data_IF_708899149558
#
_entry.id   IF_708899149558
#
_cell.length_a   1.000
_cell.length_b   1.000
_cell.length_c   1.000
_cell.angle_alpha   90.00
_cell.angle_beta   90.00
_cell.angle_gamma   90.00
#
_symmetry.space_group_name_H-M   'P 1'
#
loop_
_entity.id
_entity.type
_entity.pdbx_description
1 polymer ?
#
# COMPACT_ATOMS: atom_id res chain seq x y z
N UNK A 1 -21.06 10.96 8.70
CA UNK A 1 -20.51 9.46 8.85
C UNK A 1 -18.87 10.07 8.45
N UNK A 2 -18.05 9.10 9.87
CA UNK A 2 -16.10 9.34 10.03
C UNK A 2 -15.76 8.35 9.34
N UNK A 3 -15.14 8.39 7.80
CA UNK A 3 -14.90 7.29 7.47
C UNK A 3 -13.13 7.40 8.32
N UNK A 4 -12.83 6.65 8.72
CA UNK A 4 -11.76 6.07 9.91
C UNK A 4 -10.79 4.85 8.92
N UNK A 5 -9.95 5.50 7.94
CA UNK A 5 -9.78 4.38 7.84
C UNK A 5 -7.98 3.80 8.07
N UNK A 6 -8.02 2.04 8.63
CA UNK A 6 -7.01 2.04 9.20
C UNK A 6 -5.95 1.72 7.51
N UNK A 7 -4.67 2.64 8.11
CA UNK A 7 -3.78 2.23 6.55
C UNK A 7 -3.54 0.81 6.58
N UNK A 8 -3.93 0.05 5.77
CA UNK A 8 -3.42 -1.56 4.96
C UNK A 8 -2.42 -0.92 4.81
N UNK A 9 -1.08 -1.29 5.26
CA UNK A 9 0.11 -1.48 4.32
C UNK A 9 0.32 -3.05 3.77
N UNK A 10 0.22 -2.90 2.44
CA UNK A 10 -0.02 -4.07 1.37
C UNK A 10 1.79 -4.52 1.51
N UNK A 11 1.93 -5.55 1.32
CA UNK A 11 3.47 -6.22 1.30
C UNK A 11 4.36 -6.57 -0.17
N UNK A 12 5.26 -6.08 -0.23
CA UNK A 12 6.27 -6.46 -1.14
C UNK A 12 7.74 -7.52 -1.05
N UNK A 13 7.76 -8.55 -1.30
CA UNK A 13 9.09 -9.09 -1.15
C UNK A 13 9.42 -9.35 -2.54
N UNK A 14 10.34 -9.14 -3.33
CA UNK A 14 10.70 -9.61 -4.34
C UNK A 14 12.16 -11.09 -3.94
N UNK A 15 11.95 -12.17 -4.36
CA UNK A 15 12.61 -12.96 -4.84
C UNK A 15 13.21 -13.53 -6.30
N UNK A 16 14.36 -13.59 -6.76
CA UNK A 16 15.09 -14.13 -7.43
C UNK A 16 14.69 -15.52 -8.22
N UNK A 17 14.22 -15.31 -9.82
CA UNK A 17 14.18 -16.90 -9.80
C UNK A 17 15.34 -18.16 -10.23
N UNK A 18 15.15 -19.14 -10.26
CA UNK A 18 16.31 -20.06 -11.13
C UNK A 18 15.24 -20.83 -10.68
N UNK A 19 14.95 -21.92 -12.21
CA UNK A 19 14.69 -23.32 -12.13
C UNK A 19 13.57 -23.76 -12.36
N UNK A 20 13.49 -24.24 -13.84
CA UNK A 20 12.01 -25.04 -14.12
C UNK A 20 12.40 -26.76 -14.00
N UNK A 21 11.75 -27.22 -12.92
CA UNK A 21 11.22 -28.92 -13.41
C UNK A 21 9.55 -28.98 -12.97
N UNK A 22 8.86 -29.38 -13.98
CA UNK A 22 7.45 -29.77 -14.11
C UNK A 22 7.40 -31.13 -13.32
N UNK A 23 6.52 -31.65 -12.49
CA UNK A 23 6.04 -32.59 -12.51
C UNK A 23 4.51 -32.57 -11.70
N UNK A 24 3.56 -33.35 -12.23
CA UNK A 24 2.11 -33.25 -11.74
C UNK A 24 1.80 -34.63 -11.60
N UNK A 25 1.26 -34.23 -9.84
CA UNK A 25 0.26 -35.28 -9.29
C UNK A 25 -0.98 -34.69 -9.55
N UNK A 26 -1.98 -35.36 -9.88
CA UNK A 26 -3.43 -35.32 -10.25
C UNK A 26 -4.08 -34.96 -8.81
N UNK A 27 -4.81 -34.35 -8.60
CA UNK A 27 -6.00 -33.99 -7.12
C UNK A 27 -5.47 -33.77 -5.72
N UNK A 28 -5.70 -32.29 -5.40
CA UNK A 28 -4.89 -31.69 -4.20
C UNK A 28 -5.68 -30.53 -4.39
N UNK A 29 -5.86 -29.98 -2.96
CA UNK A 29 -6.28 -28.99 -3.14
C UNK A 29 -6.35 -27.71 -4.06
N UNK A 30 -7.66 -27.11 -3.96
CA UNK A 30 -7.64 -25.76 -4.69
C UNK A 30 -6.24 -24.70 -5.13
N UNK A 31 -5.84 -24.87 -6.14
CA UNK A 31 -4.08 -24.18 -6.13
C UNK A 31 -4.28 -22.89 -5.19
N UNK A 32 -3.13 -22.86 -4.44
CA UNK A 32 -2.28 -21.56 -3.75
C UNK A 32 -1.37 -21.13 -4.83
N UNK A 33 -2.79 -20.28 -5.41
CA UNK A 33 -1.50 -19.94 -6.99
C UNK A 33 -0.73 -18.48 -6.24
N UNK A 34 0.62 -18.73 -7.09
CA UNK A 34 1.47 -17.97 -6.43
C UNK A 34 1.14 -16.32 -6.17
N UNK A 35 0.77 -15.87 -4.93
CA UNK A 35 0.48 -14.71 -4.61
C UNK A 35 1.56 -13.34 -5.47
N UNK A 36 0.73 -12.84 -5.96
CA UNK A 36 1.93 -11.51 -6.63
C UNK A 36 0.39 -10.64 -6.69
N UNK A 37 1.38 -9.18 -6.43
CA UNK A 37 0.51 -7.89 -5.67
C UNK A 37 -0.38 -7.58 -6.35
N UNK A 38 -1.95 -6.98 -6.30
CA UNK A 38 -2.95 -6.99 -6.75
C UNK A 38 -3.66 -5.75 -6.51
N UNK A 39 -4.35 -4.92 -6.85
CA UNK A 39 -5.56 -4.21 -6.89
C UNK A 39 -6.57 -5.39 -8.10
N UNK A 40 -6.96 -6.17 -8.18
CA UNK A 40 -7.81 -6.58 -9.20
C UNK A 40 -8.93 -6.31 -8.99
N UNK A 41 -9.90 -5.70 -10.14
CA UNK A 41 -11.14 -5.36 -10.23
C UNK A 41 -11.72 -4.06 -9.22
N UNK A 42 -10.47 -2.85 -9.21
CA UNK A 42 -10.88 -1.81 -9.09
C UNK A 42 -11.28 -0.78 -10.01
N UNK A 43 -12.13 0.23 -9.97
CA UNK A 43 -12.41 1.23 -10.54
C UNK A 43 -11.55 2.34 -10.55
N UNK A 44 -11.60 3.45 -11.71
CA UNK A 44 -11.20 4.24 -11.60
C UNK A 44 -12.04 5.10 -10.71
N UNK A 45 -10.76 5.61 -9.86
CA UNK A 45 -11.13 6.47 -8.91
C UNK A 45 -11.31 8.48 -8.70
N UNK A 46 -12.48 8.78 -8.62
CA UNK A 46 -12.37 10.47 -8.49
C UNK A 46 -12.06 11.19 -7.35
N UNK A 47 -11.81 12.28 -7.97
CA UNK A 47 -10.61 13.04 -7.10
C UNK A 47 -11.05 13.49 -5.62
N UNK A 48 -12.12 13.43 -5.68
CA UNK A 48 -13.02 13.65 -4.23
C UNK A 48 -12.98 12.14 -3.08
N UNK A 49 -12.53 11.20 -3.55
CA UNK A 49 -12.36 10.25 -2.67
C UNK A 49 -11.05 9.75 -2.10
N UNK A 50 -10.20 10.33 -2.83
CA UNK A 50 -8.57 10.07 -2.20
C UNK A 50 -7.92 11.40 -2.00
N UNK A 51 -8.50 12.52 -1.65
CA UNK A 51 -7.78 13.91 -1.52
C UNK A 51 -6.38 13.65 -0.53
N UNK A 52 -6.20 12.57 -0.03
CA UNK A 52 -5.08 12.53 0.97
C UNK A 52 -3.81 11.25 0.12
N UNK A 53 -4.00 10.83 -1.20
CA UNK A 53 -3.39 9.85 -1.54
C UNK A 53 -1.88 10.50 -2.26
N UNK A 54 -1.00 9.90 -1.73
CA UNK A 54 0.02 10.10 -2.43
C UNK A 54 1.10 8.80 -3.07
N UNK A 55 2.38 9.43 -3.86
CA UNK A 55 2.97 8.59 -4.60
C UNK A 55 4.11 8.56 -4.51
N UNK A 56 4.84 7.93 -3.76
CA UNK A 56 6.07 7.41 -2.97
C UNK A 56 7.14 7.23 -4.20
N UNK A 57 8.48 8.39 -4.29
CA UNK A 57 9.17 7.91 -5.51
C UNK A 57 10.49 8.01 -4.94
N UNK A 58 11.37 7.27 -5.72
CA UNK A 58 12.51 6.82 -5.45
C UNK A 58 13.59 7.32 -6.22
N UNK A 59 14.65 7.60 -6.25
CA UNK A 59 15.29 8.43 -7.31
C UNK A 59 16.37 6.39 -7.67
N UNK A 60 16.77 6.09 -8.70
CA UNK A 60 17.69 5.09 -9.20
C UNK A 60 18.39 5.66 -10.31
N UNK A 61 19.13 4.40 -10.76
CA UNK A 61 19.65 4.38 -11.61
C UNK A 61 19.04 5.14 -13.32
N UNK A 62 18.01 4.70 -13.37
CA UNK A 62 17.41 5.36 -14.56
C UNK A 62 16.60 6.72 -14.03
N UNK A 63 16.72 7.50 -13.00
CA UNK A 63 16.12 8.20 -12.51
C UNK A 63 14.59 8.59 -11.29
N UNK A 64 13.79 9.01 -11.56
CA UNK A 64 12.94 8.77 -10.66
C UNK A 64 11.73 7.88 -11.18
N UNK A 65 11.59 6.74 -10.45
CA UNK A 65 10.10 5.86 -10.02
C UNK A 65 9.29 5.62 -9.29
N UNK A 66 7.39 5.71 -9.47
CA UNK A 66 7.03 5.01 -8.51
C UNK A 66 7.50 3.76 -7.74
N UNK A 67 7.24 3.68 -6.57
CA UNK A 67 7.97 2.50 -5.54
C UNK A 67 6.73 2.72 -4.64
N UNK A 68 5.90 3.35 -4.28
CA UNK A 68 4.82 2.98 -3.30
C UNK A 68 3.75 4.09 -2.78
N UNK A 69 2.83 3.32 -2.32
CA UNK A 69 2.27 4.50 -1.75
C UNK A 69 2.11 5.50 -0.95
N UNK A 70 1.53 6.24 -0.67
CA UNK A 70 1.38 7.10 1.01
C UNK A 70 0.26 7.53 1.52
N UNK A 71 -0.15 8.01 2.28
CA UNK A 71 -1.04 9.15 2.98
C UNK A 71 -0.97 10.54 3.76
N UNK A 72 -1.06 11.54 3.22
CA UNK A 72 -0.83 12.83 3.66
C UNK A 72 -1.72 12.80 4.77
N UNK A 73 -0.57 13.07 5.95
CA UNK A 73 -1.70 13.07 7.50
C UNK A 73 -1.22 14.41 8.19
N UNK A 74 -0.03 15.52 8.08
CA UNK A 74 -0.33 16.26 8.31
C UNK A 74 0.20 17.79 7.89
N UNK A 75 0.84 18.92 7.88
CA UNK A 75 1.39 19.90 7.17
C UNK A 75 2.31 19.34 6.47
N UNK A 76 3.32 18.69 7.00
CA UNK A 76 4.58 18.23 6.28
C UNK A 76 4.89 16.58 6.49
N UNK A 77 3.51 15.95 6.62
CA UNK A 77 3.98 14.46 7.47
C UNK A 77 3.19 13.64 6.24
N UNK A 78 3.63 12.23 5.77
CA UNK A 78 2.77 11.49 5.14
C UNK A 78 3.51 10.28 5.92
N UNK A 79 2.41 9.45 5.74
CA UNK A 79 3.00 7.90 6.09
C UNK A 79 2.79 7.09 5.19
N UNK A 80 3.73 5.60 5.00
CA UNK A 80 3.47 4.69 4.27
C UNK A 80 4.07 3.58 4.76
N UNK A 81 4.64 2.48 4.53
CA UNK A 81 5.07 1.06 4.58
C UNK A 81 6.67 1.61 5.19
N UNK A 82 7.01 0.73 6.46
CA UNK A 82 8.40 0.79 6.63
C UNK A 82 9.14 0.15 5.34
N UNK A 83 8.65 -1.09 4.75
CA UNK A 83 9.66 -1.86 3.75
C UNK A 83 9.68 -1.18 2.18
N UNK A 84 8.66 0.48 2.23
CA UNK A 84 8.97 1.07 1.15
C UNK A 84 10.46 2.56 1.55
N UNK A 85 10.40 2.16 3.05
CA UNK A 85 11.12 3.48 2.96
C UNK A 85 12.58 2.23 3.25
N UNK A 86 12.75 1.31 3.32
CA UNK A 86 14.20 0.66 3.94
C UNK A 86 15.19 0.39 2.81
N UNK A 87 16.56 0.72 3.30
CA UNK A 87 17.42 1.19 2.95
C UNK A 87 17.56 2.78 1.63
N UNK A 88 16.61 3.23 1.57
CA UNK A 88 16.42 4.99 1.40
C UNK A 88 16.90 5.95 2.44
N UNK A 89 17.53 6.67 2.04
CA UNK A 89 17.69 7.98 2.81
C UNK A 89 16.90 9.13 1.95
N UNK A 90 16.50 10.16 2.37
CA UNK A 90 16.00 11.33 2.45
C UNK A 90 16.43 11.92 1.02
N UNK A 91 17.34 12.13 0.74
CA UNK A 91 17.63 12.86 -0.85
C UNK A 91 17.10 11.86 -1.90
N UNK A 92 17.04 10.65 -1.42
CA UNK A 92 16.73 9.83 -2.90
C UNK A 92 15.07 9.40 -2.60
N UNK A 93 14.23 10.25 -1.79
CA UNK A 93 12.91 10.24 -1.98
C UNK A 93 12.06 11.29 -2.12
N UNK A 94 10.83 11.23 -2.52
CA UNK A 94 10.11 12.20 -2.93
C UNK A 94 8.64 12.05 -2.90
N UNK A 95 7.55 12.83 -2.79
CA UNK A 95 6.38 12.44 -2.90
C UNK A 95 5.72 13.34 -3.52
N UNK A 96 5.12 12.50 -4.83
CA UNK A 96 4.55 13.36 -5.67
C UNK A 96 2.87 13.10 -5.36
N UNK A 97 1.96 14.44 -5.31
CA UNK A 97 0.39 14.15 -4.85
C UNK A 97 -0.56 15.31 -5.97
N UNK A 98 -1.71 15.49 -6.01
CA UNK A 98 -2.31 16.26 -5.90
C UNK A 98 -2.61 15.98 -7.69
N UNK A 99 -3.72 14.89 -8.05
CA UNK A 99 -4.04 14.52 -9.10
C UNK A 99 -4.65 12.76 -9.15
N UNK A 100 -4.93 12.25 -10.44
CA UNK A 100 -5.70 11.09 -10.58
C UNK A 100 -4.77 10.40 -11.03
N UNK A 101 -3.98 10.77 -12.26
CA UNK A 101 -2.75 9.93 -12.75
C UNK A 101 -1.26 10.18 -12.35
N UNK A 102 -0.74 9.11 -12.28
CA UNK A 102 0.33 9.04 -11.35
C UNK A 102 1.13 9.97 -12.03
N UNK A 103 1.31 10.14 -13.77
CA UNK A 103 2.55 10.86 -14.77
C UNK A 103 2.07 12.47 -14.82
N UNK A 104 1.44 12.46 -13.85
CA UNK A 104 0.94 13.93 -14.53
C UNK A 104 0.08 14.44 -13.31
N UNK A 105 0.40 14.05 -11.99
CA UNK A 105 0.64 14.58 -10.71
C UNK A 105 1.02 16.26 -10.66
N UNK A 106 0.15 17.09 -10.04
CA UNK A 106 0.59 18.48 -9.90
C UNK A 106 1.73 18.88 -9.24
N UNK A 107 1.55 18.12 -8.25
CA UNK A 107 2.89 18.83 -6.95
C UNK A 107 3.59 17.51 -6.46
N UNK A 108 4.89 17.94 -6.67
CA UNK A 108 6.34 17.26 -6.17
C UNK A 108 6.92 18.23 -5.21
N UNK A 109 7.23 17.25 -3.80
CA UNK A 109 7.50 17.53 -2.76
C UNK A 109 8.64 16.73 -2.12
N UNK A 110 9.65 17.04 -2.24
CA UNK A 110 10.85 16.23 -1.57
C UNK A 110 10.78 16.13 0.13
N UNK A 111 11.72 14.85 0.60
CA UNK A 111 11.40 14.47 1.73
C UNK A 111 13.01 15.07 2.28
N UNK A 112 12.63 15.34 3.83
CA UNK A 112 13.48 15.70 4.17
C UNK A 112 14.32 14.67 5.26
N UNK A 113 13.48 13.96 6.17
CA UNK A 113 13.67 12.65 6.68
C UNK A 113 12.61 11.84 6.88
N UNK A 114 13.40 10.73 7.15
CA UNK A 114 12.85 9.24 6.86
C UNK A 114 12.84 8.66 8.39
N UNK A 115 11.65 8.46 8.67
CA UNK A 115 11.05 8.37 10.01
C UNK A 115 11.12 6.65 9.73
N UNK A 116 11.93 5.26 10.05
CA UNK A 116 10.94 4.27 10.12
C UNK A 116 10.97 3.94 11.03
N UNK A 117 10.26 2.85 11.35
CA UNK A 117 10.01 2.33 12.63
C UNK A 117 11.53 1.09 12.99
N UNK A 118 11.89 1.37 14.22
CA UNK A 118 13.60 1.10 14.44
C UNK A 118 12.82 -0.45 14.49
N UNK A 119 11.71 -0.93 15.41
CA UNK A 119 11.57 -2.48 15.25
C UNK A 119 10.98 -2.98 14.04
N UNK A 120 11.18 -2.22 12.85
CA UNK A 120 10.29 -3.03 12.02
C UNK A 120 11.19 -4.51 11.59
N UNK A 121 10.82 -5.32 11.01
CA UNK A 121 11.53 -6.64 10.75
C UNK A 121 10.90 -6.72 9.30
N UNK A 122 11.89 -7.22 8.38
CA UNK A 122 11.77 -7.49 6.67
C UNK A 122 11.09 -8.71 6.83
N UNK A 123 11.45 -9.65 7.45
CA UNK A 123 11.28 -11.27 7.27
C UNK A 123 9.53 -11.61 7.55
N UNK A 124 8.70 -10.81 9.11
CA UNK A 124 7.68 -10.87 9.64
C UNK A 124 6.87 -9.87 9.30
N UNK A 125 7.34 -8.85 9.00
CA UNK A 125 6.38 -7.81 8.37
C UNK A 125 6.02 -6.92 9.52
N UNK A 126 6.78 -7.22 10.61
CA UNK A 126 6.01 -6.38 12.19
C UNK A 126 6.36 -5.35 11.64
N UNK A 127 5.97 -4.27 12.86
CA UNK A 127 5.88 -2.57 12.65
C UNK A 127 6.28 -2.04 11.66
N UNK A 128 5.27 -2.78 9.77
CA UNK A 128 5.58 -1.80 8.61
C UNK A 128 5.60 -0.58 8.40
N UNK A 129 5.44 0.62 9.45
CA UNK A 129 5.90 1.93 9.00
C UNK A 129 6.55 3.02 8.76
N UNK A 130 6.40 3.66 8.13
CA UNK A 130 7.26 4.74 8.15
C UNK A 130 6.71 6.73 7.64
N UNK A 131 7.32 7.13 8.80
CA UNK A 131 7.18 8.70 8.94
C UNK A 131 7.79 9.39 8.11
N UNK A 132 7.20 10.11 6.67
CA UNK A 132 8.10 10.76 6.11
C UNK A 132 8.17 12.72 6.24
N UNK A 133 9.17 13.22 6.71
CA UNK A 133 8.95 14.59 6.69
C UNK A 133 9.43 15.20 5.39
N UNK A 134 8.01 16.15 5.04
CA UNK A 134 8.59 16.80 3.55
C UNK A 134 9.33 18.29 4.18
N UNK A 135 9.66 18.75 2.72
CA UNK A 135 10.62 19.96 2.68
C UNK A 135 9.48 20.93 2.85
N UNK A 136 7.99 21.21 1.79
CA UNK A 136 7.07 22.13 1.75
C UNK A 136 6.13 21.81 2.29
N UNK A 137 5.36 22.96 3.07
CA UNK A 137 4.14 22.44 3.39
C UNK A 137 3.19 21.87 2.90
N UNK A 138 1.83 21.10 2.80
CA UNK A 138 1.49 20.85 2.06
C UNK A 138 -0.29 21.61 2.20
N UNK A 139 -0.33 22.24 1.34
CA UNK A 139 -1.29 23.54 1.30
C UNK A 139 -2.46 22.53 0.61
N UNK A 140 -3.63 22.66 1.92
CA UNK A 140 -4.47 21.84 1.42
C UNK A 140 -5.64 22.64 0.68
N UNK A 141 -6.84 21.73 -0.58
CA UNK A 141 -7.12 22.19 -1.62
C UNK A 141 -8.73 21.32 -1.48
N UNK A 142 -9.44 21.90 -2.92
CA UNK A 142 -10.28 20.58 -3.24
C UNK A 142 -9.99 19.75 -3.63
N UNK A 143 -8.84 19.26 -3.48
CA UNK A 143 -8.10 18.16 -4.66
C UNK A 143 -7.09 17.55 -3.20
N UNK A 144 -6.46 18.29 -3.00
CA UNK A 144 -5.41 17.93 -1.75
C UNK A 144 -6.35 18.25 -0.13
N UNK A 145 -5.93 17.10 0.61
CA UNK A 145 -6.42 17.06 2.14
C UNK A 145 -5.45 15.96 2.63
N UNK A 146 -5.32 16.66 4.22
CA UNK A 146 -5.28 15.22 5.02
C UNK A 146 -5.70 14.47 5.36
N UNK A 147 -5.68 13.30 5.98
CA UNK A 147 -6.65 12.05 6.66
C UNK A 147 -6.40 12.04 8.14
N UNK A 148 -7.30 11.95 8.92
CA UNK A 148 -6.86 11.90 10.24
C UNK A 148 -6.66 10.45 11.01
N UNK A 149 -5.74 10.36 11.27
CA UNK A 149 -5.32 9.29 12.24
C UNK A 149 -6.38 8.70 13.19
N UNK A 150 -6.48 7.32 13.44
CA UNK A 150 -7.41 6.75 14.27
C UNK A 150 -6.70 5.69 15.53
N UNK A 151 -7.08 5.89 16.95
CA UNK A 151 -6.56 4.99 18.13
C UNK A 151 -6.54 4.40 18.03
N UNK A 152 -7.65 3.52 17.45
CA UNK A 152 -7.99 2.17 17.62
C UNK A 152 -8.61 1.62 16.80
N UNK A 153 -8.30 0.10 16.01
CA UNK A 153 -8.78 -0.36 15.33
C UNK A 153 -10.59 -0.26 15.11
N UNK A 154 -10.67 -0.20 13.62
CA UNK A 154 -12.28 -0.34 13.22
C UNK A 154 -12.68 -2.01 13.73
N UNK A 155 -14.14 -1.94 13.83
CA UNK A 155 -14.66 -3.34 14.34
C UNK A 155 -14.89 -4.36 13.36
N UNK A 156 -14.80 -5.46 12.87
CA UNK A 156 -14.98 -6.81 11.90
C UNK A 156 -16.28 -5.84 10.98
N UNK A 157 -16.18 -5.95 10.16
CA UNK A 157 -17.14 -5.65 9.04
C UNK A 157 -17.80 -4.22 8.19
N UNK A 158 -16.34 -3.08 9.26
CA UNK A 158 -16.99 -1.83 8.99
C UNK A 158 -16.29 -1.96 7.46
N UNK A 159 -16.64 -0.78 7.17
CA UNK A 159 -16.26 -0.37 5.61
C UNK A 159 -14.90 -0.09 5.47
N UNK A 160 -14.31 0.14 4.57
CA UNK A 160 -13.47 0.40 4.27
C UNK A 160 -12.85 0.82 2.80
N UNK A 161 -11.62 1.60 2.05
CA UNK A 161 -11.79 1.24 0.77
C UNK A 161 -10.27 1.60 0.45
N UNK A 162 -9.36 0.70 -0.69
CA UNK A 162 -8.27 1.06 -1.18
C UNK A 162 -8.63 1.60 -2.17
N UNK A 163 -6.96 2.21 -2.40
CA UNK A 163 -6.69 3.38 -3.71
C UNK A 163 -5.14 3.14 -3.89
N UNK A 164 -5.01 3.59 -4.58
CA UNK A 164 -3.40 2.82 -5.52
C UNK A 164 -3.30 2.56 -7.17
N UNK A 165 -1.71 3.12 -7.31
CA UNK A 165 -1.58 2.75 -8.77
C UNK A 165 -1.10 1.35 -9.13
N UNK A 166 -1.17 0.54 -8.21
CA UNK A 166 -0.76 -1.06 -8.28
C UNK A 166 -0.83 -2.10 -8.93
N UNK A 167 -0.53 -2.81 -9.64
CA UNK A 167 -1.02 -3.72 -10.46
C UNK A 167 -2.17 -4.24 -10.75
N UNK A 168 -3.08 -4.21 -11.45
CA UNK A 168 -4.66 -4.39 -11.98
C UNK A 168 -4.98 -5.92 -12.52
N UNK A 169 -4.29 -7.10 -12.49
CA UNK A 169 -4.34 -8.05 -12.91
C UNK A 169 -2.70 -8.26 -12.39
N UNK A 170 -3.18 -10.11 -12.64
CA UNK A 170 -2.02 -10.65 -12.26
C UNK A 170 -0.69 -11.79 -13.36
N UNK A 171 -1.33 -10.83 -14.84
CA UNK A 171 -0.82 -11.01 -15.90
C UNK A 171 -0.09 -9.46 -16.59
N UNK A 172 -0.29 -8.52 -15.91
CA UNK A 172 0.60 -7.28 -16.45
C UNK A 172 1.58 -6.85 -15.47
N UNK A 173 2.60 -6.06 -16.25
CA UNK A 173 3.85 -5.71 -15.79
C UNK A 173 3.51 -4.50 -15.34
N UNK A 174 2.21 -3.89 -16.33
CA UNK A 174 2.12 -2.81 -16.50
C UNK A 174 1.37 -2.14 -15.24
N UNK A 175 1.67 -0.98 -14.43
CA UNK A 175 1.19 -0.21 -13.21
C UNK A 175 0.33 0.79 -13.90
N UNK A 176 -0.85 0.00 -13.58
CA UNK A 176 -2.17 1.66 -14.29
C UNK A 176 -1.94 3.33 -13.79
N UNK A 177 -1.94 3.96 -14.78
CA UNK A 177 -1.91 5.53 -14.82
C UNK A 177 -2.72 6.18 -13.91
N UNK A 178 -3.83 5.96 -14.35
CA UNK A 178 -5.03 5.98 -13.37
C UNK A 178 -5.10 5.32 -11.94
N UNK A 179 -5.82 6.44 -11.12
CA UNK A 179 -5.82 6.21 -9.66
C UNK A 179 -7.05 4.88 -9.54
N UNK A 180 -6.58 3.69 -9.14
CA UNK A 180 -7.74 2.29 -8.75
C UNK A 180 -8.26 2.71 -7.29
N UNK A 181 -9.63 2.36 -7.10
CA UNK A 181 -10.55 2.20 -6.14
C UNK A 181 -11.21 1.32 -6.01
N UNK A 182 -11.17 0.63 -4.56
CA UNK A 182 -11.74 -0.77 -4.40
C UNK A 182 -12.26 -0.16 -3.15
N UNK A 183 -13.95 -0.79 -2.98
CA UNK A 183 -14.45 -1.04 -1.84
C UNK A 183 -14.20 -1.89 -0.70
N UNK A 184 -13.97 -2.10 0.23
CA UNK A 184 -13.34 -3.06 1.05
C UNK A 184 -14.12 -3.36 2.49
N UNK A 185 -13.80 -4.77 3.11
CA UNK A 185 -14.30 -4.44 4.98
C UNK A 185 -13.34 -5.03 5.63
N UNK A 186 -13.14 -4.55 6.40
CA UNK A 186 -12.44 -5.04 7.91
C UNK A 186 -12.94 -6.55 7.66
N UNK A 187 -11.90 -7.02 8.01
CA UNK A 187 -11.93 -8.47 8.85
C UNK A 187 -11.76 -8.83 10.31
N UNK A 188 -11.71 -9.45 10.73
CA UNK A 188 -11.13 -9.78 12.41
C UNK A 188 -10.23 -10.58 12.18
N UNK A 189 -9.17 -10.67 12.94
CA UNK A 189 -7.93 -10.81 13.36
C UNK A 189 -8.14 -12.27 13.34
N UNK A 190 -8.72 -12.54 13.96
CA UNK A 190 -8.99 -14.39 14.06
C UNK A 190 -9.55 -15.35 12.94
N UNK A 191 -10.21 -14.08 12.78
CA UNK A 191 -10.62 -14.92 10.77
C UNK A 191 -9.85 -14.50 9.97
N UNK A 192 -8.47 -13.59 10.15
CA UNK A 192 -7.19 -13.57 8.93
C UNK A 192 -6.53 -14.64 9.61
N UNK A 193 -6.44 -14.84 10.44
CA UNK A 193 -5.05 -15.71 10.93
C UNK A 193 -5.87 -17.30 10.25
N UNK A 194 -6.94 -17.57 10.39
CA UNK A 194 -7.34 -18.98 9.78
C UNK A 194 -7.04 -18.93 8.11
N UNK A 195 -6.95 -17.82 7.50
CA UNK A 195 -6.26 -17.97 6.29
C UNK A 195 -5.06 -18.14 6.19
N UNK A 196 -3.98 -17.37 7.10
CA UNK A 196 -2.85 -17.23 6.77
C UNK A 196 -1.75 -18.10 7.66
N UNK A 197 -2.79 -18.95 8.56
CA UNK A 197 -2.09 -20.08 9.33
C UNK A 197 -1.49 -20.97 8.82
N UNK A 198 -2.24 -21.28 7.44
CA UNK A 198 -1.58 -22.89 6.82
C UNK A 198 -0.83 -22.41 6.08
N UNK A 199 -0.37 -21.34 5.56
CA UNK A 199 1.14 -20.39 5.30
C UNK A 199 2.07 -20.63 6.21
N UNK A 200 1.97 -20.54 7.16
CA UNK A 200 2.87 -20.56 8.16
C UNK A 200 3.04 -19.24 8.70
N UNK A 201 2.23 -18.07 8.28
CA UNK A 201 2.52 -16.70 8.30
C UNK A 201 0.93 -16.60 10.08
N UNK A 202 1.54 -15.43 10.80
CA UNK A 202 0.75 -15.06 11.75
C UNK A 202 0.39 -13.24 11.71
N UNK A 203 -0.85 -13.00 11.50
CA UNK A 203 -1.17 -11.37 11.83
C UNK A 203 -1.58 -11.12 12.95
N UNK A 204 -0.40 -10.36 12.93
CA UNK A 204 -0.21 -9.70 14.65
C UNK A 204 -1.25 -8.66 15.23
N UNK A 205 -1.05 -8.40 16.18
CA UNK A 205 -2.31 -7.23 16.89
C UNK A 205 -1.90 -5.68 16.51
N UNK A 206 -1.03 -5.83 15.47
CA UNK A 206 -0.46 -4.17 14.76
C UNK A 206 -0.65 -4.65 13.25
N UNK A 207 -1.24 -5.63 12.85
CA UNK A 207 -1.90 -5.45 11.52
C UNK A 207 -3.53 -5.83 11.38
N UNK A 208 -3.85 -4.89 10.45
CA UNK A 208 -5.51 -4.96 10.28
C UNK A 208 -5.75 -5.49 8.80
N UNK A 209 -6.54 -6.32 8.45
CA UNK A 209 -7.36 -7.45 7.33
C UNK A 209 -8.32 -6.45 6.71
N UNK A 210 -8.25 -6.44 5.79
CA UNK A 210 -9.20 -6.30 4.71
C UNK A 210 -9.70 -7.33 3.50
N UNK A 211 -10.80 -7.54 2.78
CA UNK A 211 -11.54 -8.33 2.41
C UNK A 211 -12.23 -7.81 1.09
N UNK A 212 -12.33 -7.96 -0.06
CA UNK A 212 -13.21 -7.77 -1.02
C UNK A 212 -13.32 -9.05 -1.73
N UNK A 213 -14.46 -9.89 -2.41
CA UNK A 213 -14.47 -11.11 -3.44
C UNK A 213 -13.67 -10.70 -4.57
N UNK A 214 -14.01 -10.02 -5.17
CA UNK A 214 -13.14 -8.92 -6.68
C UNK A 214 -12.01 -8.64 -6.27
N UNK A 215 -11.52 -8.26 -5.84
CA UNK A 215 -10.28 -7.52 -5.36
C UNK A 215 -9.25 -7.50 -3.98
N UNK A 216 -8.61 -6.80 -3.86
CA UNK A 216 -7.38 -7.02 -3.40
C UNK A 216 -6.29 -5.94 -2.51
N UNK A 217 -5.90 -5.92 -2.12
CA UNK A 217 -4.32 -5.22 -1.51
C UNK A 217 -3.69 -5.86 -2.39
N UNK A 218 -2.60 -4.98 -3.00
CA UNK A 218 -0.85 -5.37 -3.52
C UNK A 218 -0.19 -5.94 -2.37
N UNK A 219 0.23 -7.89 -2.58
CA UNK A 219 1.04 -8.96 -2.01
C UNK A 219 1.77 -9.02 -3.33
#
# INVERSE_FOLDING_TARGET
MRAAIALAVGLCLAQIAYGFVEISPKYGPKSLGRMGSRVVGGTPASASQSPFQASLNAEGWFGWSHICGGSLVGKRSVITAAHCCDGYTAAKLRILYDGLDRTTLKTTNPVTKVDQHTSYNSQTIDWDYCVLTLTNDIVQSTTVKTIELVTTAPPHGSPAHLTGWGKTSGSTSTLPTALQYTPMSIVSREECNKIWEPAGQTVTARMICASNQKASGCN
#
